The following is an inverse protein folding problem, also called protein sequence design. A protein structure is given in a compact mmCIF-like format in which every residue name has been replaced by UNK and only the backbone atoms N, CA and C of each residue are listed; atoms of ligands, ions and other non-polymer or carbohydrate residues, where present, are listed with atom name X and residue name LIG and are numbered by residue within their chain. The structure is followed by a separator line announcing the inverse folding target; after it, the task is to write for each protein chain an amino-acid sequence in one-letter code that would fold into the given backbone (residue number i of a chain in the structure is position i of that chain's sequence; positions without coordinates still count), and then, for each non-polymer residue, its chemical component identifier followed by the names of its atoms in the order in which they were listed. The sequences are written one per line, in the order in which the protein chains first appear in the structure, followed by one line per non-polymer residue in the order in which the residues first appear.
data_IF_727130880751
#
_entry.id   IF_727130880751
#
_cell.length_a   1.000
_cell.length_b   1.000
_cell.length_c   1.000
_cell.angle_alpha   90.00
_cell.angle_beta   90.00
_cell.angle_gamma   90.00
#
_symmetry.space_group_name_H-M   'P 1'
#
loop_
_entity.id
_entity.type
_entity.pdbx_description
1 polymer ?
#
# COMPACT_ATOMS: atom_id res chain seq x y z
N UNK A 1 3.65 2.41 -19.37
CA UNK A 1 3.77 1.15 -18.34
C UNK A 1 3.34 1.27 -16.98
N UNK A 2 2.96 0.57 -17.29
CA UNK A 2 2.10 0.13 -16.23
C UNK A 2 2.56 0.39 -14.37
N UNK A 3 2.62 1.35 -13.81
CA UNK A 3 3.78 1.12 -12.61
C UNK A 3 3.14 -0.18 -11.44
N UNK A 4 3.58 -1.18 -11.46
CA UNK A 4 2.79 -1.62 -10.14
C UNK A 4 3.99 -0.88 -8.64
N UNK A 5 2.97 -0.27 -7.22
CA UNK A 5 3.60 0.58 -6.31
C UNK A 5 3.21 -0.81 -4.74
N UNK A 6 4.28 -0.71 -3.81
CA UNK A 6 3.69 -1.53 -2.89
C UNK A 6 4.19 -0.85 -1.60
N UNK A 7 2.83 -0.27 -0.85
CA UNK A 7 2.86 0.10 0.47
C UNK A 7 3.12 -0.21 1.58
N UNK A 8 4.62 -1.03 1.90
CA UNK A 8 4.77 -1.24 3.12
C UNK A 8 4.85 -1.01 4.49
N UNK A 9 4.07 -1.38 5.30
CA UNK A 9 3.24 -1.07 6.79
C UNK A 9 2.58 0.04 6.46
N UNK A 10 1.75 -0.28 5.82
CA UNK A 10 0.78 1.38 5.29
C UNK A 10 0.09 2.20 6.17
N UNK A 11 0.00 1.91 7.41
CA UNK A 11 -1.05 2.05 8.64
C UNK A 11 -2.30 2.35 7.81
N UNK A 12 -2.83 3.61 8.30
CA UNK A 12 -4.13 4.55 7.42
C UNK A 12 -3.95 4.88 5.83
N UNK A 13 -2.76 4.24 5.62
CA UNK A 13 -2.86 4.23 4.23
C UNK A 13 -2.95 5.42 3.69
N UNK A 14 -2.48 6.27 4.34
CA UNK A 14 -2.26 8.03 3.52
C UNK A 14 -1.41 7.71 2.35
N UNK A 15 -0.01 7.47 2.69
CA UNK A 15 1.40 7.54 1.29
C UNK A 15 0.27 6.62 0.28
N UNK A 16 0.06 5.45 0.53
CA UNK A 16 -0.93 4.50 -0.68
C UNK A 16 -1.74 5.27 -1.58
N UNK A 17 -2.92 6.79 -0.69
CA UNK A 17 -3.20 7.72 -1.69
C UNK A 17 -2.43 8.18 -2.53
N UNK A 18 -1.48 9.16 -1.44
CA UNK A 18 -0.28 9.80 -2.32
C UNK A 18 0.10 9.37 -3.55
N UNK A 19 0.74 8.12 -3.62
CA UNK A 19 0.99 7.14 -4.43
C UNK A 19 -0.12 6.54 -5.35
N UNK A 20 -1.25 6.73 -5.11
CA UNK A 20 -2.52 6.48 -6.13
C UNK A 20 -2.74 7.86 -7.31
N UNK A 21 -1.88 9.13 -6.40
CA UNK A 21 -1.90 10.23 -7.42
C UNK A 21 -0.68 10.22 -8.53
N UNK A 22 0.34 9.43 -8.58
CA UNK A 22 1.40 9.44 -8.71
C UNK A 22 2.19 8.34 -9.78
N UNK A 23 1.29 7.03 -9.89
CA UNK A 23 1.45 6.24 -10.89
C UNK A 23 0.51 6.53 -11.87
N UNK A 24 0.68 5.74 -13.09
CA UNK A 24 -0.02 5.72 -14.61
C UNK A 24 -1.73 6.00 -14.00
N UNK A 25 -2.17 6.86 -14.95
CA UNK A 25 -3.44 6.66 -14.70
C UNK A 25 -4.04 5.70 -15.78
N UNK A 26 -3.61 5.31 -16.26
CA UNK A 26 -3.75 3.67 -17.44
C UNK A 26 -3.65 2.74 -17.19
N UNK A 27 -2.94 2.51 -15.76
CA UNK A 27 -2.56 0.87 -15.31
C UNK A 27 -1.69 0.76 -13.84
N UNK A 28 -1.08 2.23 -13.22
CA UNK A 28 -0.74 2.19 -12.21
C UNK A 28 -1.43 1.89 -11.01
N UNK A 29 -1.06 0.46 -10.52
CA UNK A 29 -1.74 0.04 -9.37
C UNK A 29 -0.49 0.30 -8.14
N UNK A 30 -1.34 0.22 -7.60
CA UNK A 30 -0.95 0.43 -5.52
C UNK A 30 -1.67 -0.78 -4.50
N UNK A 31 -1.00 -1.49 -4.16
CA UNK A 31 -0.95 -2.31 -3.09
C UNK A 31 -0.51 -2.22 -1.81
N UNK A 32 -1.39 -2.60 -0.92
CA UNK A 32 -1.20 -1.94 1.10
C UNK A 32 -1.00 -3.19 1.37
N UNK A 33 0.14 -2.69 2.09
CA UNK A 33 0.17 -4.20 3.23
C UNK A 33 0.51 -3.39 4.94
N UNK A 34 -0.17 -4.05 5.44
CA UNK A 34 -0.02 -4.24 7.14
C UNK A 34 -0.39 -5.00 8.07
N UNK A 35 0.49 -5.42 9.37
CA UNK A 35 0.32 -6.57 10.06
C UNK A 35 -1.32 -6.01 10.98
N UNK A 36 -1.74 -4.98 11.26
CA UNK A 36 -2.75 -4.36 11.53
C UNK A 36 -4.04 -4.54 10.94
N UNK A 37 -4.61 -5.30 11.39
CA UNK A 37 -6.55 -5.46 10.81
C UNK A 37 -7.05 -4.32 11.50
N UNK A 38 -6.67 -3.71 12.05
CA UNK A 38 -8.06 -2.44 12.86
C UNK A 38 -6.80 -0.81 11.82
N UNK A 39 -5.74 -1.06 11.39
CA UNK A 39 -5.53 -0.06 9.82
C UNK A 39 -5.52 -0.29 8.86
N UNK A 40 -5.42 -1.91 8.60
CA UNK A 40 -6.54 -2.01 7.05
C UNK A 40 -7.49 -1.67 6.81
N UNK A 41 -8.18 -1.46 8.13
CA UNK A 41 -9.97 -1.23 7.78
C UNK A 41 -9.85 0.13 7.86
N UNK A 42 -9.27 0.63 8.69
CA UNK A 42 -9.00 2.16 8.68
C UNK A 42 -8.57 2.81 7.03
N UNK A 43 -7.52 2.36 5.96
CA UNK A 43 -7.28 2.59 4.82
C UNK A 43 -8.08 2.09 4.05
N UNK A 44 -8.65 0.98 4.17
CA UNK A 44 -9.72 0.55 3.24
C UNK A 44 -10.81 1.78 3.43
N UNK A 45 -11.67 1.95 4.41
CA UNK A 45 -12.62 2.91 4.57
C UNK A 45 -12.00 4.15 4.10
N UNK A 46 -10.78 5.02 4.48
CA UNK A 46 -10.50 6.09 3.90
C UNK A 46 -10.49 6.05 2.16
N UNK A 47 -9.60 4.91 1.75
CA UNK A 47 -9.87 4.76 -0.16
C UNK A 47 -11.33 4.77 -0.28
N UNK A 48 -11.92 4.39 0.44
CA UNK A 48 -13.78 4.21 -0.03
C UNK A 48 -14.04 5.62 -0.31
N UNK A 49 -13.39 6.40 0.40
CA UNK A 49 -14.47 7.78 1.26
C UNK A 49 -13.68 8.55 -0.01
N UNK A 50 -12.41 8.56 0.12
CA UNK A 50 -11.51 9.78 -0.22
C UNK A 50 -10.99 9.40 -1.84
N UNK A 51 -10.66 8.34 -1.72
CA UNK A 51 -9.83 8.16 -3.43
C UNK A 51 -11.36 8.27 -4.74
N UNK A 52 -11.47 8.78 -5.61
CA UNK A 52 -11.92 9.14 -6.85
C UNK A 52 -11.56 7.52 -7.44
N UNK A 53 -12.87 7.56 -8.39
CA UNK A 53 -13.34 6.07 -8.65
C UNK A 53 -12.11 5.74 -10.10
N UNK A 54 -11.46 6.67 -9.83
CA UNK A 54 -10.42 5.99 -11.18
C UNK A 54 -8.79 6.04 -10.86
N UNK A 55 -8.62 5.73 -9.73
CA UNK A 55 -7.42 5.12 -8.86
C UNK A 55 -7.39 3.65 -8.85
N UNK A 56 -6.25 2.90 -9.00
CA UNK A 56 -6.50 1.33 -8.72
C UNK A 56 -5.84 1.28 -7.59
N UNK A 57 -6.00 1.73 -6.55
CA UNK A 57 -5.75 0.97 -5.06
C UNK A 57 -6.32 -0.23 -5.19
N UNK A 58 -5.02 -1.50 -4.72
CA UNK A 58 -5.45 -2.66 -4.45
C UNK A 58 -6.22 -3.08 -3.37
N UNK A 59 -6.52 -4.17 -2.99
CA UNK A 59 -7.08 -4.53 -1.57
C UNK A 59 -6.02 -4.83 -0.68
N UNK A 60 -6.20 -4.24 0.44
CA UNK A 60 -5.35 -4.13 1.79
C UNK A 60 -4.83 -5.73 1.97
N UNK A 61 -3.70 -6.31 2.25
CA UNK A 61 -2.80 -7.36 2.48
C UNK A 61 -2.70 -7.38 3.72
N UNK A 62 -3.24 -8.01 4.83
CA UNK A 62 -2.95 -8.35 6.22
C UNK A 62 -1.45 -9.37 5.87
N UNK A 63 -0.26 -9.08 6.12
CA UNK A 63 1.19 -9.62 6.52
C UNK A 63 1.84 -8.85 7.29
N UNK A 64 3.13 -9.70 7.61
CA UNK A 64 4.10 -9.09 7.85
C UNK A 64 5.17 -8.53 6.63
N UNK A 65 5.75 -7.21 7.05
CA UNK A 65 6.80 -6.94 5.77
C UNK A 65 8.08 -7.89 5.88
N UNK A 66 8.54 -9.21 7.01
CA UNK A 66 9.44 -9.75 6.65
C UNK A 66 9.16 -11.19 5.98
N UNK A 67 7.55 -11.03 5.53
CA UNK A 67 7.51 -12.41 4.98
C UNK A 67 6.59 -12.18 3.36
N UNK A 68 6.73 -12.14 2.71
CA UNK A 68 5.43 -11.39 1.53
C UNK A 68 5.14 -12.35 0.44
N UNK A 69 4.21 -12.21 1.00
CA UNK A 69 3.03 -13.46 -0.02
C UNK A 69 3.05 -12.98 -1.89
N UNK A 70 3.76 -12.35 -2.02
CA UNK A 70 4.37 -11.61 -3.57
C UNK A 70 5.41 -12.37 -4.30
N UNK A 71 5.34 -13.04 -5.33
CA UNK A 71 6.33 -13.28 -6.56
C UNK A 71 7.46 -11.98 -6.06
N UNK A 72 9.02 -12.84 -6.31
CA UNK A 72 9.81 -11.91 -7.02
C UNK A 72 9.64 -10.99 -8.20
N UNK A 73 10.15 -9.70 -8.28
CA UNK A 73 10.01 -8.41 -9.12
C UNK A 73 8.70 -7.98 -9.53
N UNK A 74 7.44 -8.44 -8.71
CA UNK A 74 6.36 -8.05 -8.92
C UNK A 74 5.80 -6.56 -8.70
N UNK A 75 6.98 -5.48 -8.23
CA UNK A 75 6.72 -4.19 -7.83
C UNK A 75 7.48 -3.59 -8.79
N UNK A 76 7.64 -2.01 -9.36
CA UNK A 76 8.46 -1.05 -9.51
C UNK A 76 9.25 -0.01 -8.20
N UNK A 77 8.39 -0.13 -7.30
CA UNK A 77 8.67 0.12 -5.82
C UNK A 77 7.95 -0.09 -4.76
N UNK A 78 8.82 0.15 -3.47
CA UNK A 78 7.90 -0.41 -2.46
C UNK A 78 8.75 0.79 -1.76
N UNK A 79 7.82 1.84 -1.62
CA UNK A 79 7.90 3.20 -0.56
C UNK A 79 7.76 2.72 1.09
N UNK A 80 8.21 2.83 1.88
CA UNK A 80 7.94 2.77 3.61
C UNK A 80 8.01 4.06 3.95
N UNK A 81 6.87 4.58 4.27
CA UNK A 81 6.25 5.50 5.26
C UNK A 81 6.80 6.13 6.13
N UNK A 82 6.68 5.14 6.96
CA UNK A 82 7.24 5.17 8.12
C UNK A 82 8.53 4.00 8.97
N UNK A 83 9.31 4.39 8.53
CA UNK A 83 10.65 3.38 9.01
C UNK A 83 10.34 2.12 10.44
N UNK A 84 10.06 0.84 9.87
CA UNK A 84 11.02 -0.16 10.82
C UNK A 84 11.19 0.52 12.21
N UNK A 85 10.21 0.69 12.96
CA UNK A 85 10.42 0.89 14.28
C UNK A 85 10.87 -0.01 15.23
N UNK A 86 12.37 -0.68 15.18
CA UNK A 86 13.32 -1.86 16.16
C UNK A 86 12.24 -1.45 17.57
N UNK A 87 11.40 -2.72 17.41
CA UNK A 87 11.12 -3.01 18.82
C UNK A 87 12.17 -4.13 19.45
N UNK A 88 13.53 -3.31 19.90
CA UNK A 88 14.44 -3.99 20.52
C UNK A 88 14.57 -3.36 21.86
N UNK A 89 14.08 -4.89 23.10
CA UNK A 89 14.05 -4.15 24.20
C UNK A 89 13.06 -5.50 25.04
#
# INVERSE_FOLDING_TARGET
MEDCVLDLCCGSGDLAFLLSEKVDSNGGKVGNLDFSKDQLFMASKDQIFFAPSDFNILECVEDEATDLPFQDCCFDAIPIGYGFRKCGG
#
